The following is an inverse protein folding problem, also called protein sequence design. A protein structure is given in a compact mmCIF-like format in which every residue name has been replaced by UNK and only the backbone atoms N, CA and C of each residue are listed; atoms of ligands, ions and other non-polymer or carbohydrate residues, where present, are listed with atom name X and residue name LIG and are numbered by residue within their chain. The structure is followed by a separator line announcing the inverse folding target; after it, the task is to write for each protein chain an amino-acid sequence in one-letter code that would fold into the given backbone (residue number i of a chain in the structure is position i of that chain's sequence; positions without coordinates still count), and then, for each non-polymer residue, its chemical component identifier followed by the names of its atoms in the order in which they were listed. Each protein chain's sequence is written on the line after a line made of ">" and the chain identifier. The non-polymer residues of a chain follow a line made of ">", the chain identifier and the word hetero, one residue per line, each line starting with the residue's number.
data_IF_537216231032
#
_entry.id   IF_537216231032
#
_cell.length_a   1.000
_cell.length_b   1.000
_cell.length_c   1.000
_cell.angle_alpha   90.00
_cell.angle_beta   90.00
_cell.angle_gamma   90.00
#
_symmetry.space_group_name_H-M   'P 1'
#
loop_
_entity.id
_entity.type
_entity.pdbx_description
1 polymer ?
#
# COMPACT_ATOMS: atom_id res chain seq x y z
N UNK A 1 41.61 -46.86 57.63
CA UNK A 1 42.79 -45.87 57.22
C UNK A 1 43.91 -46.20 56.24
N UNK A 2 43.66 -46.03 54.68
CA UNK A 2 42.68 -45.05 54.30
C UNK A 2 42.98 -45.92 52.33
N UNK A 3 42.04 -45.29 52.10
CA UNK A 3 41.95 -45.91 50.81
C UNK A 3 42.09 -45.00 49.51
N UNK A 4 43.50 -44.36 49.25
CA UNK A 4 43.26 -42.97 48.43
C UNK A 4 43.17 -43.37 46.80
N UNK A 5 41.50 -42.97 46.67
CA UNK A 5 40.77 -42.82 45.36
C UNK A 5 41.77 -41.41 44.87
N UNK A 6 42.63 -42.61 43.35
CA UNK A 6 42.69 -41.66 42.57
C UNK A 6 41.77 -40.59 41.95
N UNK A 7 41.47 -39.66 42.04
CA UNK A 7 40.30 -38.72 41.11
C UNK A 7 40.96 -38.60 40.10
N UNK A 8 40.70 -39.43 39.51
CA UNK A 8 40.13 -40.15 37.85
C UNK A 8 39.42 -38.45 37.50
N UNK A 9 40.33 -37.80 36.57
CA UNK A 9 39.88 -36.97 35.93
C UNK A 9 39.31 -37.06 34.24
N UNK A 10 37.72 -36.88 35.01
CA UNK A 10 36.81 -36.65 33.57
C UNK A 10 37.52 -35.42 33.00
N UNK A 11 38.13 -35.87 31.67
CA UNK A 11 38.00 -34.77 30.71
C UNK A 11 37.19 -35.17 29.95
N UNK A 12 35.45 -34.34 30.05
CA UNK A 12 34.81 -34.62 29.10
C UNK A 12 35.31 -33.29 28.25
N UNK A 13 35.35 -34.08 26.86
CA UNK A 13 35.93 -33.61 25.53
C UNK A 13 34.74 -32.27 25.15
N UNK A 14 34.87 -31.15 26.04
CA UNK A 14 34.36 -29.79 25.72
C UNK A 14 33.72 -29.53 24.20
N UNK A 15 32.11 -30.29 24.21
CA UNK A 15 31.57 -30.54 22.75
C UNK A 15 31.47 -28.29 22.78
N UNK A 16 32.62 -28.24 21.60
CA UNK A 16 32.76 -26.66 21.09
C UNK A 16 31.45 -25.71 21.01
N UNK A 17 30.70 -25.07 21.39
CA UNK A 17 29.89 -24.44 21.49
C UNK A 17 29.89 -23.31 20.09
N UNK A 18 29.43 -23.76 19.36
CA UNK A 18 29.62 -23.08 17.89
C UNK A 18 28.45 -22.47 17.61
N UNK A 19 28.24 -20.81 17.82
CA UNK A 19 27.29 -19.83 17.73
C UNK A 19 27.64 -19.55 16.48
N UNK A 20 26.42 -19.14 15.66
CA UNK A 20 25.87 -18.39 14.60
C UNK A 20 25.98 -16.96 14.88
N UNK A 21 26.66 -16.58 13.86
CA UNK A 21 26.89 -14.46 14.02
C UNK A 21 25.22 -13.95 14.32
N UNK A 22 25.98 -13.13 15.17
CA UNK A 22 24.74 -12.62 15.28
C UNK A 22 23.40 -11.93 14.53
N UNK A 23 22.72 -11.71 14.95
CA UNK A 23 21.55 -11.26 13.76
C UNK A 23 20.77 -10.10 14.46
N UNK A 24 20.79 -8.82 14.20
CA UNK A 24 20.57 -7.47 14.84
C UNK A 24 19.14 -7.32 14.88
N UNK A 25 18.69 -7.73 13.48
CA UNK A 25 17.40 -7.24 13.41
C UNK A 25 16.47 -8.22 14.25
N UNK A 26 16.96 -9.96 14.60
CA UNK A 26 15.90 -10.88 15.20
C UNK A 26 17.42 -10.98 16.22
N UNK A 27 17.65 -10.49 17.22
CA UNK A 27 18.45 -10.28 18.60
C UNK A 27 17.65 -11.21 19.38
N UNK A 28 16.31 -11.17 19.79
CA UNK A 28 15.81 -11.92 20.67
C UNK A 28 15.52 -13.58 20.45
N UNK A 29 15.63 -14.03 19.01
CA UNK A 29 15.76 -15.37 18.48
C UNK A 29 17.11 -15.81 18.75
N UNK A 30 18.40 -14.95 18.15
CA UNK A 30 19.04 -15.15 18.22
C UNK A 30 19.83 -15.72 19.56
N UNK A 31 19.34 -14.96 20.77
CA UNK A 31 19.62 -15.41 21.90
C UNK A 31 19.20 -16.00 22.53
N UNK A 32 17.86 -16.35 21.83
CA UNK A 32 16.57 -17.71 22.84
C UNK A 32 17.63 -19.06 22.33
N UNK A 33 18.36 -19.08 20.80
CA UNK A 33 19.02 -20.35 20.16
C UNK A 33 20.73 -20.14 21.20
N UNK A 34 21.34 -19.35 21.39
CA UNK A 34 22.16 -19.60 21.58
C UNK A 34 22.27 -20.01 23.12
N UNK A 35 21.11 -19.63 24.13
CA UNK A 35 20.81 -20.27 25.25
C UNK A 35 20.54 -21.52 24.80
N UNK A 36 20.24 -21.85 24.51
CA UNK A 36 19.91 -23.48 24.14
C UNK A 36 20.93 -24.04 24.04
N UNK A 37 21.97 -23.91 23.19
CA UNK A 37 23.07 -24.25 22.75
C UNK A 37 24.03 -24.75 24.15
N UNK A 38 23.96 -22.79 24.78
CA UNK A 38 24.62 -23.21 26.73
C UNK A 38 24.15 -24.18 26.73
N UNK A 39 22.76 -24.46 27.13
CA UNK A 39 22.30 -25.36 27.85
C UNK A 39 22.33 -26.75 27.08
N UNK A 40 22.59 -27.33 26.30
CA UNK A 40 22.48 -28.04 25.70
C UNK A 40 24.70 -29.04 25.50
N UNK A 41 25.22 -27.46 26.10
CA UNK A 41 26.53 -28.06 26.42
C UNK A 41 27.14 -28.29 27.12
N UNK A 42 26.27 -27.40 28.70
CA UNK A 42 26.08 -27.23 29.93
C UNK A 42 27.13 -26.43 30.25
N UNK A 43 27.42 -25.40 29.37
CA UNK A 43 27.75 -23.78 29.87
C UNK A 43 27.08 -23.17 30.56
N UNK A 44 27.48 -22.88 31.84
CA UNK A 44 26.60 -22.48 33.15
C UNK A 44 27.97 -21.09 33.86
N UNK A 45 28.85 -20.90 33.35
CA UNK A 45 29.26 -20.16 33.89
C UNK A 45 29.15 -18.64 32.92
N UNK A 46 29.17 -17.32 33.59
CA UNK A 46 28.57 -15.98 32.96
C UNK A 46 29.48 -15.79 32.19
N UNK A 47 30.85 -15.70 32.49
CA UNK A 47 31.82 -15.08 31.81
C UNK A 47 32.40 -16.18 30.28
N UNK A 48 32.09 -16.86 30.51
CA UNK A 48 31.80 -17.93 29.22
C UNK A 48 31.52 -17.86 28.38
N UNK A 49 30.00 -17.55 28.49
CA UNK A 49 28.10 -17.43 27.46
C UNK A 49 29.33 -15.83 27.31
N UNK A 50 29.64 -15.06 27.57
CA UNK A 50 30.24 -13.53 27.52
C UNK A 50 30.83 -14.10 26.33
N UNK A 51 32.71 -14.45 26.55
CA UNK A 51 33.05 -14.78 25.58
C UNK A 51 32.59 -14.96 24.05
N UNK A 52 31.57 -16.03 24.33
CA UNK A 52 31.27 -17.03 23.04
C UNK A 52 30.16 -15.46 22.48
N UNK A 53 29.46 -14.86 23.21
CA UNK A 53 28.84 -13.86 22.60
C UNK A 53 29.63 -12.41 21.83
N UNK A 54 30.67 -12.54 22.14
CA UNK A 54 31.79 -11.59 21.53
C UNK A 54 32.07 -12.33 20.47
N UNK A 55 32.43 -13.28 20.30
CA UNK A 55 32.86 -14.26 19.15
C UNK A 55 32.20 -14.26 17.87
N UNK A 56 30.62 -13.59 18.69
CA UNK A 56 29.84 -13.76 17.49
C UNK A 56 29.65 -12.34 16.96
N UNK A 57 29.52 -11.23 17.36
CA UNK A 57 29.54 -10.31 16.55
C UNK A 57 30.52 -10.11 15.85
N UNK A 58 30.10 -9.91 14.72
CA UNK A 58 30.71 -9.20 13.47
C UNK A 58 31.28 -7.87 13.75
N UNK A 59 32.33 -7.63 13.07
CA UNK A 59 33.30 -6.09 13.23
C UNK A 59 32.25 -4.72 13.36
N UNK A 60 31.45 -4.53 12.36
CA UNK A 60 30.56 -3.63 12.35
C UNK A 60 29.52 -3.52 14.13
N UNK A 61 29.29 -4.42 13.88
CA UNK A 61 28.77 -4.90 15.44
C UNK A 61 29.24 -4.53 16.38
N UNK A 62 30.56 -5.23 16.53
CA UNK A 62 31.55 -5.10 17.50
C UNK A 62 31.64 -3.28 17.74
N UNK A 63 31.93 -2.71 16.70
CA UNK A 63 32.20 -1.15 16.51
C UNK A 63 31.19 -0.15 17.17
N UNK A 64 29.80 -1.00 17.31
CA UNK A 64 28.75 -0.24 17.65
C UNK A 64 28.72 -0.66 19.06
N UNK A 65 28.97 -1.41 19.60
CA UNK A 65 28.88 -1.77 20.65
C UNK A 65 29.86 -2.00 21.60
N UNK A 66 31.18 -1.21 21.51
CA UNK A 66 32.44 -1.29 21.84
C UNK A 66 31.86 -0.42 23.52
N UNK A 67 31.06 0.41 23.53
CA UNK A 67 30.91 0.80 25.04
C UNK A 67 30.56 -0.06 25.90
N UNK A 68 30.04 -1.47 25.15
CA UNK A 68 29.17 -2.44 26.14
C UNK A 68 30.13 -3.33 26.47
N UNK A 69 31.27 -3.23 25.85
CA UNK A 69 32.16 -4.55 25.80
C UNK A 69 33.23 -4.50 27.57
N UNK A 70 33.05 -3.18 28.06
CA UNK A 70 33.32 -3.08 29.48
C UNK A 70 32.76 -4.24 30.37
N UNK A 71 33.29 -5.34 30.42
CA UNK A 71 32.69 -6.54 31.55
C UNK A 71 33.26 -5.81 33.45
N UNK A 72 32.24 -5.19 34.01
CA UNK A 72 32.13 -4.01 35.05
C UNK A 72 31.00 -4.97 36.22
N UNK A 73 30.78 -6.53 36.34
CA UNK A 73 30.18 -7.07 37.24
C UNK A 73 30.31 -8.76 37.39
N UNK A 74 29.75 -9.45 38.31
CA UNK A 74 29.77 -11.02 38.79
C UNK A 74 29.01 -11.82 37.71
N UNK A 75 28.39 -10.66 36.78
CA UNK A 75 27.32 -11.45 35.64
C UNK A 75 27.17 -10.78 33.87
N UNK A 76 28.91 -10.75 33.23
CA UNK A 76 28.94 -10.17 32.58
C UNK A 76 28.03 -10.66 30.84
N UNK A 77 27.42 -11.46 30.86
CA UNK A 77 26.86 -11.97 29.86
C UNK A 77 25.47 -11.44 29.96
N UNK A 78 24.71 -11.51 31.77
CA UNK A 78 23.28 -11.36 31.59
C UNK A 78 23.05 -9.74 30.89
N UNK A 79 24.29 -9.03 31.62
CA UNK A 79 24.22 -7.03 31.33
C UNK A 79 24.52 -7.21 30.01
N UNK A 80 25.72 -7.82 29.01
CA UNK A 80 25.81 -7.83 27.73
C UNK A 80 24.40 -7.74 26.99
N UNK A 81 23.60 -8.87 27.16
CA UNK A 81 22.35 -9.83 26.27
C UNK A 81 21.45 -8.53 27.12
N UNK A 82 20.89 -7.99 28.09
CA UNK A 82 19.85 -7.05 28.16
C UNK A 82 20.39 -5.73 27.45
N UNK A 83 21.55 -5.14 26.90
CA UNK A 83 22.18 -3.88 26.34
C UNK A 83 22.31 -4.18 25.28
N UNK A 84 22.72 -5.58 24.71
CA UNK A 84 22.59 -5.12 23.29
C UNK A 84 21.00 -6.00 22.48
N UNK A 85 20.01 -6.15 23.79
CA UNK A 85 18.56 -6.62 23.32
C UNK A 85 17.98 -5.25 23.12
N UNK A 86 18.19 -4.34 24.04
CA UNK A 86 17.77 -2.60 24.60
C UNK A 86 18.56 -2.03 22.93
N UNK A 87 19.52 -2.92 22.58
CA UNK A 87 19.95 -1.53 21.27
C UNK A 87 19.40 -1.96 20.27
N UNK A 88 19.06 -3.45 19.57
CA UNK A 88 19.06 -3.95 18.37
C UNK A 88 17.22 -4.05 18.36
N UNK A 89 16.68 -4.42 19.79
CA UNK A 89 15.19 -4.53 19.22
C UNK A 89 14.55 -3.27 19.21
N UNK A 90 13.91 -3.16 18.34
CA UNK A 90 12.70 -2.25 17.51
C UNK A 90 11.96 -1.90 18.66
N UNK A 91 11.73 -0.20 18.61
CA UNK A 91 11.25 0.15 20.09
C UNK A 91 9.87 -0.06 20.10
N UNK A 92 8.81 -0.42 20.96
CA UNK A 92 7.32 -0.39 21.26
C UNK A 92 6.82 0.36 20.43
N UNK A 93 7.27 1.75 19.87
CA UNK A 93 6.65 2.28 19.13
C UNK A 93 6.70 2.40 17.44
N UNK A 94 8.14 2.06 17.16
CA UNK A 94 8.09 1.71 15.74
C UNK A 94 7.47 0.25 15.71
N UNK A 95 7.51 -0.62 16.92
CA UNK A 95 6.16 -1.33 16.29
C UNK A 95 5.05 -1.23 16.36
N UNK A 96 4.94 -0.14 17.45
CA UNK A 96 3.18 0.25 17.13
C UNK A 96 2.68 1.09 15.78
N UNK A 97 3.78 2.09 15.32
CA UNK A 97 3.92 2.36 13.73
C UNK A 97 3.90 1.51 12.65
N UNK A 98 4.53 0.35 12.72
CA UNK A 98 4.86 -0.68 11.87
C UNK A 98 3.64 -1.83 11.89
N UNK A 99 2.87 -1.98 12.91
CA UNK A 99 1.57 -2.51 12.88
C UNK A 99 0.60 -1.39 12.67
N UNK A 100 0.55 -0.13 12.77
CA UNK A 100 -0.12 0.49 11.99
C UNK A 100 -0.33 0.97 10.97
N UNK A 101 0.99 0.74 10.42
CA UNK A 101 1.14 0.68 8.40
C UNK A 101 0.58 -0.11 7.76
N UNK A 102 -1.04 0.15 7.09
CA UNK A 102 -1.37 -0.90 6.25
C UNK A 102 -0.86 -1.37 5.23
N UNK A 103 0.76 -1.60 4.96
CA UNK A 103 0.75 -1.86 4.26
C UNK A 103 0.29 -3.29 3.41
N UNK A 104 -0.15 -3.33 2.03
CA UNK A 104 -1.14 -4.06 1.97
C UNK A 104 -0.49 -5.54 1.82
N UNK A 105 -1.28 -6.86 1.49
CA UNK A 105 -0.58 -8.37 1.17
C UNK A 105 -0.35 -8.23 0.06
N UNK A 106 0.95 -8.29 0.18
CA UNK A 106 1.89 -8.34 -0.86
C UNK A 106 2.07 -10.06 -1.42
N UNK A 107 1.83 -10.60 -2.47
CA UNK A 107 1.80 -11.87 -2.72
C UNK A 107 1.74 -13.22 -1.49
N UNK A 108 1.72 -12.59 0.15
CA UNK A 108 1.66 -13.46 1.20
C UNK A 108 0.06 -14.09 1.91
N UNK A 109 -0.01 -15.05 1.75
CA UNK A 109 -1.01 -15.94 2.80
C UNK A 109 -1.41 -14.95 3.97
N UNK A 110 -2.85 -14.87 4.14
CA UNK A 110 -3.28 -14.29 5.42
C UNK A 110 -2.89 -14.63 6.39
N UNK A 111 -2.93 -15.93 6.85
CA UNK A 111 -2.09 -16.57 7.88
C UNK A 111 -1.09 -16.45 8.21
N UNK A 112 0.02 -16.09 7.28
CA UNK A 112 1.42 -15.37 6.89
C UNK A 112 1.17 -14.03 7.78
N UNK A 113 0.88 -13.57 6.86
CA UNK A 113 0.62 -12.12 7.33
C UNK A 113 0.28 -11.77 9.34
N UNK A 114 -0.54 -13.11 9.38
CA UNK A 114 -1.67 -12.52 10.92
C UNK A 114 -0.47 -13.25 11.83
N UNK A 115 0.59 -13.90 11.53
CA UNK A 115 2.02 -14.69 12.40
C UNK A 115 2.74 -13.42 12.18
N UNK A 116 2.91 -12.89 11.20
CA UNK A 116 4.11 -11.89 11.47
C UNK A 116 3.26 -10.89 12.27
N UNK A 117 1.70 -10.56 12.14
CA UNK A 117 1.45 -8.78 12.66
C UNK A 117 1.59 -8.92 14.42
N UNK A 118 0.98 -10.92 14.82
CA UNK A 118 1.35 -10.65 15.94
C UNK A 118 2.59 -10.95 16.60
N UNK A 119 3.92 -11.22 15.68
CA UNK A 119 5.57 -10.86 16.06
C UNK A 119 5.43 -9.52 16.63
N UNK A 120 4.46 -8.30 15.70
CA UNK A 120 5.37 -7.21 16.03
C UNK A 120 4.04 -6.75 17.48
N UNK A 121 3.01 -7.24 17.35
CA UNK A 121 2.28 -6.33 18.57
C UNK A 121 2.55 -7.27 19.75
N UNK A 122 3.72 -7.78 19.90
CA UNK A 122 3.85 -8.84 21.12
C UNK A 122 4.25 -7.45 22.14
N UNK A 123 3.58 -7.08 23.38
CA UNK A 123 4.23 -6.37 24.06
C UNK A 123 3.65 -4.79 24.11
N UNK A 124 2.33 -4.41 22.46
CA UNK A 124 2.04 -3.50 22.03
C UNK A 124 0.46 -3.64 22.02
N UNK A 125 -0.08 -4.35 21.36
CA UNK A 125 -1.21 -4.61 21.08
C UNK A 125 -1.47 -6.15 21.77
N UNK A 126 -2.80 -6.55 22.35
CA UNK A 126 -2.98 -7.44 22.51
C UNK A 126 -3.54 -8.37 21.32
N UNK A 127 -2.64 -9.28 20.80
CA UNK A 127 -3.31 -10.44 19.69
C UNK A 127 -4.70 -10.67 19.48
N UNK A 128 -5.21 -10.56 20.87
CA UNK A 128 -7.27 -11.03 20.26
C UNK A 128 -7.95 -9.98 20.70
N UNK A 129 -7.42 -8.61 20.42
CA UNK A 129 -8.58 -7.58 20.92
C UNK A 129 -9.28 -7.06 19.50
N UNK A 130 -10.18 -6.46 19.34
CA UNK A 130 -11.32 -6.03 18.64
C UNK A 130 -10.15 -5.13 17.55
N UNK A 131 -9.01 -4.49 18.27
CA UNK A 131 -8.47 -3.84 17.70
C UNK A 131 -7.32 -4.37 16.39
N UNK A 132 -6.46 -5.42 17.16
CA UNK A 132 -5.96 -6.02 16.23
C UNK A 132 -6.13 -6.80 15.30
N UNK A 133 -7.98 -7.46 15.66
CA UNK A 133 -8.26 -7.88 14.56
C UNK A 133 -8.92 -7.35 13.21
N UNK A 134 -8.85 -5.92 13.27
CA UNK A 134 -9.16 -4.67 13.05
C UNK A 134 -8.50 -4.39 11.71
N UNK A 135 -6.91 -4.17 12.52
CA UNK A 135 -5.77 -4.16 11.78
C UNK A 135 -5.44 -4.76 10.46
N UNK A 136 -5.83 -6.22 11.24
CA UNK A 136 -5.40 -8.01 10.68
C UNK A 136 -6.68 -7.13 9.14
N UNK A 137 -8.06 -7.17 9.15
CA UNK A 137 -8.94 -7.16 8.07
C UNK A 137 -8.18 -5.49 7.06
N UNK A 138 -7.97 -4.85 7.78
CA UNK A 138 -7.73 -3.45 6.81
C UNK A 138 -6.11 -4.13 5.73
N UNK A 139 -5.95 -4.39 6.03
CA UNK A 139 -4.51 -5.14 5.34
C UNK A 139 -4.47 -6.05 3.94
N UNK A 140 -6.24 -6.26 4.67
CA UNK A 140 -6.87 -7.51 3.15
C UNK A 140 -7.17 -7.33 2.49
N UNK A 141 -7.31 -7.44 1.14
CA UNK A 141 -8.16 -6.97 -0.22
C UNK A 141 -9.34 -6.89 0.20
N UNK A 142 -10.06 -5.23 -0.50
CA UNK A 142 -11.65 -5.06 -0.43
C UNK A 142 -12.51 -6.05 -0.16
N UNK A 143 -12.69 -7.03 -1.53
CA UNK A 143 -13.42 -8.30 -1.73
C UNK A 143 -13.31 -9.48 -0.42
N UNK A 144 -12.52 -9.60 0.16
CA UNK A 144 -12.34 -10.21 1.26
C UNK A 144 -12.75 -9.48 2.60
N UNK A 145 -11.81 -8.49 2.53
CA UNK A 145 -12.55 -7.48 3.64
C UNK A 145 -14.75 -7.65 4.17
N UNK A 146 -15.13 -7.44 2.67
CA UNK A 146 -16.50 -7.21 2.77
C UNK A 146 -17.15 -8.61 3.22
N UNK A 147 -16.40 -9.83 2.95
CA UNK A 147 -16.94 -10.65 3.23
C UNK A 147 -16.99 -11.45 4.63
N UNK A 148 -15.75 -11.05 4.79
CA UNK A 148 -15.15 -11.81 6.53
C UNK A 148 -16.00 -10.46 7.45
N UNK A 149 -15.96 -9.07 7.32
CA UNK A 149 -16.84 -8.23 8.47
C UNK A 149 -18.77 -9.33 8.68
N UNK A 150 -19.34 -9.64 7.43
CA UNK A 150 -20.34 -10.69 7.63
C UNK A 150 -20.50 -11.35 8.77
N UNK A 151 -19.38 -11.67 9.05
CA UNK A 151 -18.91 -13.27 9.72
C UNK A 151 -18.99 -12.67 11.05
N UNK A 152 -20.02 -13.02 12.12
CA UNK A 152 -20.28 -12.23 13.31
C UNK A 152 -19.30 -12.45 14.26
N UNK A 153 -18.81 -14.42 13.88
CA UNK A 153 -18.00 -14.63 15.86
C UNK A 153 -16.95 -15.30 15.40
N UNK A 154 -15.88 -15.23 14.52
CA UNK A 154 -14.46 -16.09 14.02
C UNK A 154 -13.55 -15.17 14.72
N UNK A 155 -12.86 -16.16 15.36
CA UNK A 155 -11.50 -15.70 16.22
C UNK A 155 -10.75 -15.45 14.91
N UNK A 156 -9.54 -14.29 15.22
CA UNK A 156 -8.81 -14.06 13.97
C UNK A 156 -8.33 -14.99 13.40
N UNK A 157 -7.76 -16.03 14.03
CA UNK A 157 -7.14 -17.04 13.38
C UNK A 157 -8.07 -17.72 12.56
N UNK A 158 -9.46 -18.15 12.64
CA UNK A 158 -10.70 -19.01 11.82
C UNK A 158 -10.78 -17.72 10.53
N UNK A 159 -10.59 -16.61 10.79
CA UNK A 159 -10.73 -15.39 9.27
C UNK A 159 -9.37 -15.56 9.13
N UNK A 160 -8.23 -15.98 9.37
CA UNK A 160 -7.46 -15.63 8.32
C UNK A 160 -7.20 -17.47 7.51
N UNK A 161 -7.79 -17.72 8.41
CA UNK A 161 -8.40 -19.54 7.71
C UNK A 161 -8.80 -19.21 6.26
N UNK A 162 -10.01 -18.37 6.72
CA UNK A 162 -10.82 -18.16 5.87
C UNK A 162 -10.67 -17.41 4.12
N UNK A 163 -9.59 -16.54 4.97
CA UNK A 163 -9.13 -15.23 4.00
C UNK A 163 -8.37 -15.82 2.59
N UNK A 164 -7.43 -16.92 3.72
CA UNK A 164 -6.65 -18.07 3.04
C UNK A 164 -7.26 -18.74 1.56
N UNK A 165 -8.42 -18.84 1.85
CA UNK A 165 -9.35 -19.84 1.19
C UNK A 165 -9.84 -18.67 -0.22
N UNK A 166 -9.98 -17.62 0.06
CA UNK A 166 -10.62 -16.51 -0.70
C UNK A 166 -10.18 -15.96 -1.40
N UNK A 167 -8.49 -15.63 -1.12
CA UNK A 167 -7.78 -15.32 -2.09
C UNK A 167 -7.46 -15.83 -3.63
N UNK A 168 -7.34 -17.39 -3.79
CA UNK A 168 -6.94 -17.85 -4.87
C UNK A 168 -8.75 -17.59 -6.29
N UNK A 169 -9.23 -17.63 -5.39
CA UNK A 169 -10.68 -17.67 -5.89
C UNK A 169 -10.82 -15.88 -6.35
N UNK A 170 -10.44 -15.25 -5.68
CA UNK A 170 -10.52 -13.17 -5.64
C UNK A 170 -9.51 -13.50 -6.92
N UNK A 171 -8.72 -14.29 -7.07
CA UNK A 171 -7.32 -14.42 -8.28
C UNK A 171 -7.94 -14.49 -9.41
N UNK A 172 -8.51 -15.63 -9.32
CA UNK A 172 -8.94 -16.12 -10.46
C UNK A 172 -10.32 -15.48 -11.59
N UNK A 173 -11.08 -14.47 -10.48
CA UNK A 173 -12.65 -13.60 -10.62
C UNK A 173 -11.50 -12.30 -11.50
N UNK A 174 -10.62 -12.14 -10.71
CA UNK A 174 -9.78 -11.20 -11.33
C UNK A 174 -9.27 -10.86 -12.62
N UNK A 175 -8.48 -12.03 -13.05
CA UNK A 175 -8.18 -12.33 -14.30
C UNK A 175 -9.16 -12.48 -15.13
N UNK A 176 -10.07 -13.25 -15.27
CA UNK A 176 -11.70 -13.78 -15.96
C UNK A 176 -12.43 -11.74 -15.88
N UNK A 177 -12.38 -10.99 -15.25
CA UNK A 177 -12.52 -9.63 -15.49
C UNK A 177 -11.72 -8.91 -16.54
N UNK A 178 -10.53 -8.64 -16.11
CA UNK A 178 -9.69 -8.59 -16.92
C UNK A 178 -9.85 -9.00 -18.51
N UNK A 179 -9.35 -10.41 -18.42
CA UNK A 179 -9.67 -10.68 -19.86
C UNK A 179 -11.33 -10.10 -20.89
N UNK A 180 -12.26 -9.89 -19.48
CA UNK A 180 -13.50 -9.80 -20.49
C UNK A 180 -13.28 -8.09 -20.32
N UNK A 181 -12.99 -7.28 -19.62
CA UNK A 181 -12.89 -6.18 -20.17
C UNK A 181 -11.71 -5.74 -20.99
N UNK A 182 -10.85 -6.45 -21.62
CA UNK A 182 -9.80 -5.98 -22.43
C UNK A 182 -10.67 -6.33 -23.60
N UNK A 183 -11.35 -7.63 -23.76
CA UNK A 183 -11.91 -8.01 -24.96
C UNK A 183 -13.25 -7.10 -25.27
N UNK A 184 -13.89 -6.27 -24.11
CA UNK A 184 -14.98 -5.51 -24.14
C UNK A 184 -14.48 -3.99 -24.98
N UNK A 185 -13.15 -3.61 -24.51
CA UNK A 185 -12.39 -2.26 -24.52
C UNK A 185 -11.95 -2.42 -26.05
N UNK A 186 -10.96 -3.49 -26.68
CA UNK A 186 -10.82 -3.89 -27.72
C UNK A 186 -12.42 -3.78 -28.47
N UNK A 187 -13.39 -4.73 -28.55
CA UNK A 187 -14.93 -4.46 -29.42
C UNK A 187 -15.04 -3.26 -29.48
N UNK A 188 -15.28 -2.62 -28.48
CA UNK A 188 -16.12 -1.25 -28.44
C UNK A 188 -15.21 -0.16 -28.84
N UNK A 189 -13.66 -0.41 -29.12
CA UNK A 189 -12.50 0.32 -29.99
C UNK A 189 -12.61 0.30 -31.37
N UNK A 190 -13.22 -1.03 -31.68
CA UNK A 190 -13.16 -1.63 -33.16
C UNK A 190 -14.30 -1.08 -33.90
N UNK A 191 -15.54 -0.70 -32.53
CA UNK A 191 -17.03 -0.64 -33.14
C UNK A 191 -16.88 1.54 -33.16
N UNK A 192 -16.12 1.56 -32.69
CA UNK A 192 -15.94 3.57 -32.70
C UNK A 192 -15.15 3.43 -33.53
N UNK A 193 -14.24 3.09 -34.04
CA UNK A 193 -13.34 2.63 -35.65
C UNK A 193 -13.97 2.58 -36.66
N UNK A 194 -15.10 1.95 -36.79
CA UNK A 194 -15.62 1.71 -37.90
C UNK A 194 -17.21 2.77 -37.99
N UNK A 195 -17.61 3.15 -37.02
CA UNK A 195 -18.66 4.34 -37.14
C UNK A 195 -17.74 5.64 -37.64
N UNK A 196 -16.38 5.50 -37.51
CA UNK A 196 -15.72 7.05 -37.77
C UNK A 196 -15.44 6.63 -39.69
N UNK A 197 -15.33 5.53 -39.69
CA UNK A 197 -15.10 5.32 -41.15
C UNK A 197 -15.97 5.35 -41.88
N UNK A 198 -17.83 5.38 -41.40
CA UNK A 198 -18.65 5.06 -41.93
C UNK A 198 -19.31 6.60 -42.12
N UNK A 199 -18.78 7.57 -41.02
CA UNK A 199 -18.97 8.45 -41.40
C UNK A 199 -18.26 9.37 -42.40
N UNK A 200 -17.01 8.99 -42.28
CA UNK A 200 -16.09 9.52 -43.19
C UNK A 200 -16.59 9.17 -44.91
N UNK A 201 -17.28 7.95 -45.31
CA UNK A 201 -17.56 7.27 -46.42
C UNK A 201 -19.13 8.45 -46.64
N UNK A 202 -19.82 8.55 -45.74
CA UNK A 202 -21.14 9.03 -46.19
C UNK A 202 -20.61 10.45 -46.62
N UNK A 203 -19.95 11.30 -45.88
CA UNK A 203 -19.14 12.60 -46.13
C UNK A 203 -18.56 12.77 -47.66
N UNK A 204 -17.76 11.63 -47.92
CA UNK A 204 -17.47 11.63 -49.47
C UNK A 204 -18.25 11.19 -50.48
N UNK A 205 -19.76 10.63 -50.42
CA UNK A 205 -20.79 10.32 -50.82
C UNK A 205 -21.78 11.87 -51.18
N UNK A 206 -21.61 12.56 -50.45
CA UNK A 206 -22.38 13.71 -50.28
C UNK A 206 -21.84 15.20 -51.07
N UNK A 207 -20.69 15.02 -51.57
CA UNK A 207 -20.10 15.97 -52.59
C UNK A 207 -20.13 15.60 -54.27
N UNK A 208 -21.08 15.60 -54.69
CA UNK A 208 -21.09 15.88 -56.28
C UNK A 208 -20.68 17.13 -56.75
N UNK A 209 -19.63 17.00 -57.77
CA UNK A 209 -19.00 18.47 -58.24
C UNK A 209 -20.09 19.08 -59.47
N UNK A 210 -20.37 20.32 -59.43
CA UNK A 210 -20.93 20.56 -60.92
C UNK A 210 -19.79 21.36 -61.22
N UNK A 211 -18.93 22.03 -62.63
CA UNK A 211 -18.36 22.65 -63.08
C UNK A 211 -18.46 23.98 -63.61
N UNK A 212 -18.07 24.68 -63.83
CA UNK A 212 -17.95 26.07 -63.46
C UNK A 212 -18.02 26.95 -65.33
N UNK A 213 -18.19 27.24 -65.58
CA UNK A 213 -18.36 28.22 -66.87
C UNK A 213 -19.07 29.98 -66.46
N UNK A 214 -18.68 31.13 -66.30
CA UNK A 214 -17.69 31.74 -67.38
C UNK A 214 -18.16 32.88 -67.65
N UNK A 215 -17.46 34.19 -67.11
CA UNK A 215 -17.45 35.46 -67.14
C UNK A 215 -18.39 36.70 -67.50
N UNK A 216 -18.13 37.93 -67.17
CA UNK A 216 -18.18 39.20 -67.41
C UNK A 216 -19.57 40.09 -67.52
N UNK A 217 -19.94 40.99 -67.02
CA UNK A 217 -19.39 42.48 -66.63
C UNK A 217 -19.80 43.33 -65.71
N UNK A 218 -18.91 43.92 -65.38
CA UNK A 218 -18.95 45.24 -64.59
C UNK A 218 -20.27 46.40 -64.74
N UNK A 219 -20.92 46.79 -63.74
CA UNK A 219 -20.80 47.89 -63.94
C UNK A 219 -21.38 48.73 -61.66
N UNK A 220 -20.11 49.52 -61.24
CA UNK A 220 -20.53 50.51 -60.43
C UNK A 220 -21.69 50.71 -59.20
N UNK A 221 -21.10 51.15 -58.54
CA UNK A 221 -22.53 51.01 -57.07
C UNK A 221 -22.74 53.10 -57.03
N UNK A 222 -23.30 53.36 -56.04
CA UNK A 222 -23.65 52.84 -54.72
C UNK A 222 -25.03 53.32 -54.08
N UNK A 223 -25.13 53.04 -52.53
CA UNK A 223 -26.41 52.82 -52.12
C UNK A 223 -27.58 53.62 -51.63
N UNK A 224 -28.40 53.27 -50.96
CA UNK A 224 -28.75 53.24 -49.50
C UNK A 224 -29.66 52.09 -48.73
N UNK A 225 -29.60 51.98 -47.86
CA UNK A 225 -30.09 51.86 -46.45
C UNK A 225 -31.58 50.60 -46.65
N UNK A 226 -31.27 49.74 -45.01
CA UNK A 226 -32.19 48.83 -44.19
C UNK A 226 -32.72 47.75 -44.63
N UNK A 227 -33.52 47.03 -43.09
CA UNK A 227 -34.03 46.62 -43.12
C UNK A 227 -33.48 44.36 -43.21
N UNK A 228 -33.10 43.93 -42.52
CA UNK A 228 -33.38 42.70 -41.28
C UNK A 228 -34.13 41.19 -41.91
N UNK A 229 -33.37 40.18 -41.40
CA UNK A 229 -34.10 39.55 -40.67
C UNK A 229 -33.08 38.11 -41.10
N UNK A 230 -32.47 38.03 -39.49
CA UNK A 230 -31.62 36.22 -39.27
C UNK A 230 -32.48 35.45 -39.46
N UNK A 231 -31.79 34.33 -39.24
CA UNK A 231 -32.07 33.40 -37.91
C UNK A 231 -30.65 32.15 -38.12
N UNK A 232 -30.34 32.23 -37.22
CA UNK A 232 -29.30 30.90 -36.65
C UNK A 232 -30.04 30.02 -36.23
N UNK A 233 -29.16 28.31 -36.27
CA UNK A 233 -29.50 27.34 -35.70
C UNK A 233 -28.77 27.37 -34.13
N UNK A 234 -28.51 26.93 -33.18
CA UNK A 234 -27.66 27.13 -31.81
C UNK A 234 -27.13 25.36 -31.82
N UNK A 235 -26.04 25.03 -31.09
CA UNK A 235 -25.53 24.03 -30.90
C UNK A 235 -25.38 24.43 -29.48
N UNK A 236 -25.80 23.76 -28.45
CA UNK A 236 -25.86 24.21 -27.10
C UNK A 236 -24.41 23.63 -26.18
N UNK A 237 -23.38 24.88 -25.61
CA UNK A 237 -22.35 24.27 -25.14
C UNK A 237 -22.71 25.01 -23.37
N UNK A 238 -22.59 23.87 -22.49
CA UNK A 238 -22.91 24.54 -20.87
C UNK A 238 -21.58 25.21 -20.25
N UNK A 239 -21.86 26.38 -19.74
CA UNK A 239 -20.62 27.30 -18.85
C UNK A 239 -21.63 27.58 -17.62
N UNK A 240 -20.77 27.63 -16.27
CA UNK A 240 -21.34 26.85 -15.58
C UNK A 240 -21.87 29.19 -14.69
N UNK A 241 -22.47 28.35 -14.26
CA UNK A 241 -23.81 29.43 -12.85
C UNK A 241 -23.25 30.56 -12.48
N UNK A 242 -23.14 32.11 -13.28
CA UNK A 242 -23.34 32.73 -13.13
C UNK A 242 -24.09 33.40 -13.34
N UNK A 243 -24.75 33.68 -11.50
CA UNK A 243 -25.43 34.36 -11.01
C UNK A 243 -26.51 35.24 -11.17
N UNK A 244 -25.55 35.87 -12.21
CA UNK A 244 -26.25 36.94 -13.40
C UNK A 244 -26.71 37.18 -14.77
N UNK A 245 -27.91 36.97 -15.58
CA UNK A 245 -28.45 36.33 -16.51
C UNK A 245 -27.82 37.70 -17.95
N UNK A 246 -27.22 36.56 -18.97
CA UNK A 246 -26.76 37.19 -20.24
C UNK A 246 -27.26 38.87 -20.34
N UNK A 247 -28.69 39.01 -20.25
CA UNK A 247 -28.50 40.35 -20.62
C UNK A 247 -28.34 41.45 -19.51
N UNK A 248 -28.57 41.28 -18.19
CA UNK A 248 -27.36 41.60 -17.14
C UNK A 248 -26.18 41.66 -17.04
N UNK A 249 -25.34 40.88 -17.29
CA UNK A 249 -24.21 40.86 -17.91
C UNK A 249 -23.41 41.48 -18.95
N UNK A 250 -24.72 42.25 -20.32
CA UNK A 250 -24.41 43.03 -21.14
C UNK A 250 -24.96 44.22 -21.10
N UNK A 251 -25.84 44.60 -20.45
CA UNK A 251 -26.90 46.08 -20.24
C UNK A 251 -26.65 46.66 -18.73
N UNK A 252 -26.26 45.82 -17.78
CA UNK A 252 -26.15 46.10 -16.26
C UNK A 252 -27.68 46.66 -16.03
N UNK A 253 -27.69 48.03 -15.54
CA UNK A 253 -29.22 48.24 -14.79
C UNK A 253 -29.56 49.18 -16.02
N UNK A 254 -29.26 48.87 -17.53
CA UNK A 254 -30.42 49.20 -18.37
C UNK A 254 -30.98 47.94 -18.86
N UNK A 255 -30.68 46.52 -18.85
CA UNK A 255 -31.45 45.74 -19.35
C UNK A 255 -32.73 45.89 -18.81
N UNK A 256 -34.11 45.95 -19.92
CA UNK A 256 -35.16 46.27 -20.30
C UNK A 256 -35.60 44.31 -19.64
N UNK A 257 -34.76 43.71 -20.14
CA UNK A 257 -35.31 41.71 -19.56
C UNK A 257 -34.20 41.15 -18.35
N UNK A 258 -35.31 40.50 -17.71
CA UNK A 258 -34.25 39.54 -16.89
C UNK A 258 -34.47 38.11 -17.41
N UNK A 259 -34.07 37.00 -17.31
CA UNK A 259 -34.18 35.97 -17.45
C UNK A 259 -33.89 34.87 -16.17
N UNK A 260 -34.51 34.28 -15.42
CA UNK A 260 -34.12 33.60 -14.19
C UNK A 260 -33.53 32.11 -14.37
N UNK A 261 -32.86 31.70 -13.37
CA UNK A 261 -32.26 32.42 -12.07
C UNK A 261 -31.35 33.58 -12.06
N UNK A 262 -31.75 34.97 -11.78
CA UNK A 262 -30.81 35.83 -11.85
C UNK A 262 -30.84 36.86 -10.30
N UNK A 263 -29.69 37.00 -9.76
CA UNK A 263 -29.82 37.64 -8.40
C UNK A 263 -29.23 39.32 -8.78
N UNK A 264 -29.64 39.73 -9.82
CA UNK A 264 -28.91 41.01 -10.10
C UNK A 264 -29.97 42.59 -9.61
N UNK A 265 -29.63 43.20 -8.65
CA UNK A 265 -30.47 43.75 -7.82
C UNK A 265 -30.35 44.92 -8.57
N UNK A 266 -31.41 46.01 -9.09
CA UNK A 266 -31.84 46.83 -9.64
C UNK A 266 -32.71 47.45 -10.09
N UNK A 267 -33.86 48.21 -9.71
CA UNK A 267 -35.16 48.63 -10.21
C UNK A 267 -34.83 50.22 -11.05
#
# INVERSE_FOLDING_TARGET
>A
MDTTAVNSKFSASALAVKLPQFWPQNAKLWFAQAEAQFALSNVTASLTKYYYTIASLTDAIGSDVDDLLDNKGDTPYEVLKAKLLERFTTSTEEKFHSLMDASPIDDQRPTQLLRHMRRMATGVVDPQSSMFRQLFLQRLPPSVQLILKAIPTADVDELARTADKMLPMSQSVSTLVKTGTFHESAELQALRDEVTELREQVRSLAITPTPPRGRRSSSTSPPPLRVINRRRQRSPQNFPSSPICYYHRTFGRQARRCRPPCTFQGN
#
